data_IF_705257586959
#
_entry.id   IF_705257586959
#
_cell.length_a   1.000
_cell.length_b   1.000
_cell.length_c   1.000
_cell.angle_alpha   90.00
_cell.angle_beta   90.00
_cell.angle_gamma   90.00
#
_symmetry.space_group_name_H-M   'P 1'
#
loop_
_entity.id
_entity.type
_entity.pdbx_description
1 polymer ?
#
# COMPACT_ATOMS: atom_id res chain seq x y z
N UNK A 1 -21.55 -64.64 67.76
CA UNK A 1 -21.37 -63.13 68.11
C UNK A 1 -20.04 -63.02 67.67
N UNK A 2 -19.51 -62.32 66.63
CA UNK A 2 -18.65 -61.56 66.48
C UNK A 2 -19.03 -60.12 66.42
N UNK A 3 -17.86 -59.68 67.59
CA UNK A 3 -17.80 -58.23 67.34
C UNK A 3 -16.87 -57.60 66.18
N UNK A 4 -17.43 -56.79 65.36
CA UNK A 4 -17.18 -56.94 63.76
C UNK A 4 -16.24 -55.50 63.87
N UNK A 5 -15.40 -55.56 64.50
CA UNK A 5 -14.14 -54.04 64.52
C UNK A 5 -13.98 -54.04 62.99
N UNK A 6 -14.06 -53.30 62.15
CA UNK A 6 -13.58 -53.22 61.04
C UNK A 6 -12.57 -52.27 60.68
N UNK A 7 -11.15 -53.01 60.17
CA UNK A 7 -10.49 -52.24 60.47
C UNK A 7 -9.98 -50.95 59.07
N UNK A 8 -10.38 -49.85 59.18
CA UNK A 8 -10.01 -48.74 58.16
C UNK A 8 -9.14 -48.81 57.66
N UNK A 9 -7.80 -49.19 56.98
CA UNK A 9 -6.27 -49.03 56.18
C UNK A 9 -6.19 -47.85 55.40
N UNK A 10 -7.46 -46.57 55.39
CA UNK A 10 -7.03 -45.67 54.24
C UNK A 10 -6.63 -44.50 55.63
N UNK A 11 -5.86 -43.95 55.43
CA UNK A 11 -5.29 -42.47 55.55
C UNK A 11 -6.00 -41.79 54.98
N UNK A 12 -6.96 -40.52 55.52
CA UNK A 12 -7.26 -39.55 55.02
C UNK A 12 -6.10 -38.03 55.41
N UNK A 13 -5.68 -37.33 55.00
CA UNK A 13 -5.32 -36.55 54.85
C UNK A 13 -5.83 -34.97 55.75
N UNK A 14 -5.86 -34.63 56.73
CA UNK A 14 -6.97 -33.84 57.08
C UNK A 14 -6.11 -32.33 57.06
N UNK A 15 -6.78 -31.33 56.04
CA UNK A 15 -6.02 -30.24 56.01
C UNK A 15 -6.37 -29.26 56.62
N UNK A 16 -5.74 -27.96 56.65
CA UNK A 16 -5.86 -26.90 57.60
C UNK A 16 -7.16 -26.28 57.78
N UNK A 17 -7.52 -26.42 56.19
CA UNK A 17 -9.05 -25.86 55.94
C UNK A 17 -10.40 -26.66 56.28
N UNK A 18 -10.03 -27.78 55.93
CA UNK A 18 -11.08 -28.68 56.82
C UNK A 18 -11.36 -28.77 58.49
N UNK A 19 -9.97 -28.12 59.03
CA UNK A 19 -9.92 -28.18 60.89
C UNK A 19 -10.54 -26.95 60.67
N UNK A 20 -10.39 -25.74 59.95
CA UNK A 20 -11.08 -24.49 60.50
C UNK A 20 -12.62 -24.24 60.31
N UNK A 21 -12.91 -24.91 58.84
CA UNK A 21 -14.25 -24.79 58.31
C UNK A 21 -14.94 -25.54 59.21
N UNK A 22 -15.37 -25.77 60.19
CA UNK A 22 -16.05 -26.58 61.34
C UNK A 22 -15.84 -27.10 62.57
N UNK A 23 -15.07 -26.24 62.73
CA UNK A 23 -14.95 -26.17 64.85
C UNK A 23 -16.05 -25.98 65.30
N UNK A 24 -16.94 -26.47 66.60
CA UNK A 24 -17.53 -26.38 67.49
C UNK A 24 -17.24 -25.35 67.88
N UNK A 25 -17.85 -24.71 69.45
CA UNK A 25 -17.22 -24.05 70.23
C UNK A 25 -16.56 -24.42 71.58
N UNK A 26 -15.68 -25.75 71.63
CA UNK A 26 -15.25 -26.34 72.34
C UNK A 26 -14.06 -26.72 70.99
N UNK A 27 -13.34 -26.50 69.88
CA UNK A 27 -12.47 -26.89 69.03
C UNK A 27 -12.01 -28.64 68.84
N UNK A 28 -13.65 -28.75 68.81
CA UNK A 28 -13.84 -30.09 68.61
C UNK A 28 -14.11 -30.38 66.88
N UNK A 29 -13.94 -31.58 66.11
CA UNK A 29 -14.28 -31.65 64.81
C UNK A 29 -14.42 -33.15 64.75
N UNK A 30 -16.03 -33.39 65.23
CA UNK A 30 -16.47 -34.87 64.39
C UNK A 30 -16.42 -35.07 63.15
N UNK A 31 -15.65 -36.20 62.77
CA UNK A 31 -15.60 -37.08 61.69
C UNK A 31 -16.73 -38.05 61.83
N UNK A 32 -18.04 -38.11 61.11
CA UNK A 32 -18.83 -38.85 60.94
C UNK A 32 -18.48 -39.61 59.70
N UNK A 33 -17.80 -40.85 59.75
CA UNK A 33 -17.97 -42.08 58.17
C UNK A 33 -19.46 -42.34 58.44
N UNK A 34 -19.85 -42.11 56.95
CA UNK A 34 -21.06 -42.97 56.46
C UNK A 34 -20.92 -44.23 56.22
N UNK A 35 -20.97 -44.89 56.51
CA UNK A 35 -20.68 -46.71 56.21
C UNK A 35 -21.98 -46.68 55.15
N UNK A 36 -22.23 -46.57 53.51
CA UNK A 36 -23.26 -47.04 52.88
C UNK A 36 -22.80 -48.71 52.45
N UNK A 37 -24.06 -49.26 53.16
CA UNK A 37 -24.13 -51.07 53.13
C UNK A 37 -24.15 -51.26 51.29
N UNK A 38 -23.36 -52.12 50.88
CA UNK A 38 -23.77 -52.32 49.33
C UNK A 38 -23.13 -51.33 48.38
N UNK A 39 -21.94 -50.86 48.83
CA UNK A 39 -21.42 -50.25 47.76
C UNK A 39 -19.86 -51.18 47.20
N UNK A 40 -19.33 -51.33 46.03
CA UNK A 40 -17.84 -52.15 45.77
C UNK A 40 -17.20 -51.36 45.36
N UNK A 41 -16.00 -51.42 45.54
CA UNK A 41 -15.01 -50.42 44.78
C UNK A 41 -14.75 -51.04 43.23
N UNK A 42 -14.82 -50.12 42.54
CA UNK A 42 -14.87 -51.00 40.99
C UNK A 42 -13.88 -49.87 40.59
N UNK A 43 -12.88 -50.22 39.55
CA UNK A 43 -12.01 -50.32 38.67
C UNK A 43 -12.20 -49.59 37.80
N UNK A 44 -12.43 -48.33 36.73
CA UNK A 44 -12.65 -48.46 35.47
C UNK A 44 -11.42 -47.78 34.85
N UNK A 45 -10.95 -49.22 33.69
CA UNK A 45 -10.10 -48.68 32.86
C UNK A 45 -10.46 -48.34 31.92
N UNK A 46 -9.95 -46.94 31.07
CA UNK A 46 -10.26 -46.95 29.55
C UNK A 46 -8.95 -47.10 28.70
N UNK A 47 -8.98 -47.94 28.19
CA UNK A 47 -7.80 -48.22 27.06
C UNK A 47 -8.26 -47.80 25.42
N UNK A 48 -7.36 -46.96 25.45
CA UNK A 48 -7.18 -46.20 23.96
C UNK A 48 -6.47 -46.79 23.19
N UNK A 49 -6.54 -47.38 22.09
CA UNK A 49 -5.85 -47.74 20.52
C UNK A 49 -4.26 -46.89 20.70
N UNK A 50 -3.57 -47.26 20.28
CA UNK A 50 -2.06 -46.66 20.18
C UNK A 50 -1.63 -46.31 18.75
N UNK A 51 -1.81 -45.23 18.47
CA UNK A 51 -1.85 -44.32 16.76
C UNK A 51 -0.53 -44.91 15.88
N UNK A 52 -0.01 -45.33 16.07
CA UNK A 52 1.33 -46.21 15.79
C UNK A 52 1.20 -47.74 15.26
N UNK A 53 0.41 -48.08 16.85
CA UNK A 53 0.19 -49.86 16.92
C UNK A 53 -1.25 -49.95 16.67
N UNK A 54 -1.86 -50.49 16.20
CA UNK A 54 -3.45 -50.43 16.00
C UNK A 54 -3.75 -51.83 16.71
N UNK A 55 -2.18 -52.61 17.29
CA UNK A 55 -3.22 -53.96 18.11
C UNK A 55 -2.72 -53.91 20.20
N UNK A 56 -2.12 -52.56 19.74
CA UNK A 56 -1.90 -52.01 21.24
C UNK A 56 -2.72 -50.98 21.69
N UNK A 57 -3.29 -51.15 22.85
CA UNK A 57 -4.27 -50.44 23.90
C UNK A 57 -3.33 -50.34 25.00
N UNK A 58 -3.46 -48.91 25.52
CA UNK A 58 -2.54 -48.13 26.74
C UNK A 58 -3.87 -47.81 27.20
N UNK A 59 -3.54 -48.12 28.95
CA UNK A 59 -4.49 -47.54 29.97
C UNK A 59 -4.09 -46.25 29.90
N UNK A 60 -5.27 -45.52 29.70
CA UNK A 60 -5.45 -44.10 29.68
C UNK A 60 -5.21 -43.25 31.24
N UNK A 61 -5.06 -41.72 30.83
CA UNK A 61 -5.59 -40.82 32.12
C UNK A 61 -6.64 -40.78 32.73
N UNK A 62 -7.37 -41.63 31.78
CA UNK A 62 -9.05 -41.09 31.95
C UNK A 62 -9.65 -42.43 32.71
N UNK A 63 -8.64 -43.70 33.44
CA UNK A 63 -8.83 -44.97 33.94
C UNK A 63 -8.96 -44.16 35.85
N UNK A 64 -10.14 -44.50 36.67
CA UNK A 64 -10.86 -44.23 37.71
C UNK A 64 -10.72 -45.33 38.70
N UNK A 65 -10.74 -45.27 39.89
CA UNK A 65 -11.59 -45.83 40.94
C UNK A 65 -12.58 -45.41 41.84
N UNK A 66 -14.20 -46.05 41.82
CA UNK A 66 -15.21 -45.31 42.00
C UNK A 66 -16.03 -46.63 43.52
N UNK A 67 -16.89 -45.96 44.21
CA UNK A 67 -17.50 -46.70 44.61
C UNK A 67 -18.91 -46.37 44.63
N UNK A 68 -20.06 -47.55 44.06
CA UNK A 68 -20.93 -47.36 43.43
C UNK A 68 -21.65 -49.02 44.26
N UNK A 69 -23.49 -49.03 44.34
CA UNK A 69 -24.20 -50.19 44.25
C UNK A 69 -24.01 -50.78 42.85
N UNK A 70 -24.31 -52.10 43.03
CA UNK A 70 -24.15 -52.91 42.01
C UNK A 70 -25.01 -52.13 40.76
N UNK A 71 -24.22 -52.41 39.21
CA UNK A 71 -25.00 -51.64 38.56
C UNK A 71 -23.95 -51.46 37.03
N UNK A 72 -24.34 -52.24 35.97
CA UNK A 72 -23.62 -51.84 34.66
C UNK A 72 -23.00 -50.33 34.41
N UNK A 73 -21.82 -50.25 33.90
CA UNK A 73 -21.13 -48.93 33.52
C UNK A 73 -21.27 -48.81 32.07
N UNK A 74 -21.52 -48.26 31.75
CA UNK A 74 -21.13 -47.66 30.12
C UNK A 74 -19.98 -46.95 29.94
N UNK A 75 -19.12 -47.15 28.65
CA UNK A 75 -17.87 -46.87 28.13
C UNK A 75 -18.47 -44.67 28.24
N UNK A 76 -17.13 -44.05 28.41
CA UNK A 76 -17.31 -42.38 28.66
C UNK A 76 -17.52 -42.31 26.55
N UNK A 77 -17.64 -41.01 26.35
CA UNK A 77 -16.95 -40.44 25.09
C UNK A 77 -16.00 -39.71 25.14
N UNK A 78 -14.65 -40.40 24.03
CA UNK A 78 -13.79 -39.81 24.43
C UNK A 78 -13.42 -39.39 23.26
N UNK A 79 -13.16 -38.24 22.72
CA UNK A 79 -12.92 -37.45 21.06
C UNK A 79 -11.98 -37.94 20.99
N UNK A 80 -12.05 -38.65 19.25
CA UNK A 80 -11.58 -38.98 18.27
C UNK A 80 -11.12 -40.64 18.50
N UNK A 81 -12.10 -40.81 19.75
CA UNK A 81 -12.01 -42.52 19.86
C UNK A 81 -13.43 -43.00 19.65
N UNK A 82 -14.07 -44.63 19.27
CA UNK A 82 -14.94 -44.80 19.38
C UNK A 82 -14.91 -46.46 20.21
N UNK A 83 -15.83 -46.59 21.02
CA UNK A 83 -16.05 -47.47 21.81
C UNK A 83 -16.00 -48.73 21.35
N UNK A 84 -15.12 -49.73 21.86
CA UNK A 84 -15.35 -51.17 20.82
C UNK A 84 -16.51 -52.10 21.88
N UNK A 85 -17.19 -52.69 20.59
CA UNK A 85 -18.45 -53.85 22.17
C UNK A 85 -17.25 -54.96 21.95
N UNK A 86 -16.48 -55.18 21.51
CA UNK A 86 -15.82 -56.67 21.94
C UNK A 86 -14.48 -56.38 22.76
N UNK A 87 -13.86 -57.01 23.88
CA UNK A 87 -12.25 -57.19 23.71
C UNK A 87 -11.43 -57.44 22.77
N UNK A 88 -10.30 -56.57 22.26
CA UNK A 88 -9.30 -56.99 21.78
C UNK A 88 -8.51 -58.42 22.03
N UNK A 89 -8.24 -58.75 21.18
CA UNK A 89 -6.56 -60.34 21.39
C UNK A 89 -6.24 -60.00 21.94
N UNK A 90 -5.90 -60.53 23.05
CA UNK A 90 -4.49 -60.41 24.00
C UNK A 90 -4.46 -59.81 25.13
N UNK A 91 -5.88 -59.02 25.12
CA UNK A 91 -6.50 -58.25 26.57
C UNK A 91 -7.65 -58.75 27.42
N UNK A 92 -7.60 -57.85 28.61
CA UNK A 92 -8.47 -58.80 29.69
C UNK A 92 -9.78 -58.22 29.43
N UNK A 93 -11.14 -58.75 29.46
CA UNK A 93 -12.80 -58.37 29.41
C UNK A 93 -13.01 -57.78 30.63
N UNK A 94 -13.92 -56.96 31.13
CA UNK A 94 -14.47 -56.53 32.04
C UNK A 94 -14.94 -57.74 33.10
N UNK A 95 -14.40 -57.78 34.56
CA UNK A 95 -14.74 -58.72 35.37
C UNK A 95 -14.08 -58.60 36.59
N UNK A 96 -14.60 -59.93 37.54
CA UNK A 96 -14.37 -59.65 38.72
C UNK A 96 -13.05 -60.64 38.88
N UNK A 97 -12.06 -60.21 40.02
CA UNK A 97 -10.84 -60.87 40.16
C UNK A 97 -9.57 -60.62 39.36
N UNK A 98 -10.07 -60.08 38.21
CA UNK A 98 -8.78 -60.14 37.50
C UNK A 98 -8.14 -58.52 37.04
N UNK A 99 -6.93 -58.42 37.87
CA UNK A 99 -6.18 -56.84 37.34
C UNK A 99 -4.86 -57.34 36.62
N UNK A 100 -5.22 -57.66 35.37
CA UNK A 100 -3.98 -58.00 34.16
C UNK A 100 -3.35 -59.43 34.82
N UNK A 101 -3.94 -60.41 34.96
CA UNK A 101 -3.54 -61.82 35.07
C UNK A 101 -3.09 -62.08 36.92
N UNK A 102 -3.48 -60.62 37.56
CA UNK A 102 -3.47 -60.76 39.10
C UNK A 102 -4.72 -60.95 39.87
N UNK A 103 -4.86 -61.96 40.54
CA UNK A 103 -5.81 -62.48 41.45
C UNK A 103 -6.71 -61.42 41.99
N UNK A 104 -7.74 -60.58 42.45
CA UNK A 104 -7.90 -59.99 42.96
C UNK A 104 -9.69 -59.73 43.65
N UNK A 105 -9.92 -59.34 44.41
CA UNK A 105 -11.02 -58.75 45.31
C UNK A 105 -12.08 -58.41 44.57
N UNK A 106 -11.28 -57.42 43.42
CA UNK A 106 -11.93 -56.02 43.34
C UNK A 106 -12.59 -56.53 41.93
N UNK A 107 -13.92 -55.55 41.03
CA UNK A 107 -14.34 -55.39 39.63
C UNK A 107 -13.85 -54.62 39.05
N UNK A 108 -12.99 -54.77 37.98
CA UNK A 108 -12.45 -53.98 36.70
C UNK A 108 -13.26 -53.87 35.77
N UNK A 109 -14.33 -52.88 35.23
CA UNK A 109 -14.59 -52.35 33.42
C UNK A 109 -13.54 -51.74 32.97
N UNK A 110 -13.46 -52.59 31.89
CA UNK A 110 -12.31 -52.48 31.02
C UNK A 110 -13.13 -52.08 29.56
N UNK A 111 -13.06 -50.57 28.80
CA UNK A 111 -13.70 -50.17 28.05
C UNK A 111 -11.82 -50.09 27.29
N UNK A 112 -12.35 -50.56 25.98
CA UNK A 112 -11.52 -50.39 24.86
C UNK A 112 -12.02 -49.56 23.72
N UNK A 113 -10.94 -48.78 23.08
CA UNK A 113 -11.59 -47.57 22.27
C UNK A 113 -10.37 -47.74 21.22
N UNK A 114 -11.11 -47.39 19.99
CA UNK A 114 -10.51 -47.85 18.98
C UNK A 114 -10.16 -46.58 17.92
N UNK A 115 -9.01 -45.97 17.78
CA UNK A 115 -9.33 -44.57 17.36
C UNK A 115 -9.68 -44.26 15.99
N UNK A 116 -10.32 -43.19 16.10
CA UNK A 116 -10.19 -42.73 14.52
C UNK A 116 -9.83 -42.59 13.60
N UNK A 117 -10.18 -43.05 12.39
CA UNK A 117 -8.99 -42.15 11.40
C UNK A 117 -9.55 -41.49 10.53
N UNK A 118 -8.80 -39.93 10.32
CA UNK A 118 -9.69 -38.92 9.23
C UNK A 118 -8.80 -38.88 8.06
N UNK A 119 -8.71 -37.78 7.05
CA UNK A 119 -7.94 -37.58 5.81
C UNK A 119 -7.62 -36.27 5.78
N UNK A 120 -6.71 -36.24 4.97
CA UNK A 120 -5.99 -34.84 4.61
C UNK A 120 -6.26 -34.88 3.37
N UNK A 121 -7.47 -33.44 2.94
CA UNK A 121 -7.49 -33.17 1.52
C UNK A 121 -6.71 -32.07 0.60
N UNK A 122 -6.13 -32.42 0.02
CA UNK A 122 -4.79 -30.97 -1.10
C UNK A 122 -5.49 -30.64 -1.66
N UNK A 123 -5.78 -29.08 -1.90
CA UNK A 123 -6.11 -28.48 -2.79
C UNK A 123 -4.99 -27.04 -3.58
N UNK A 124 -4.79 -27.20 -4.58
CA UNK A 124 -4.61 -26.05 -5.36
C UNK A 124 -5.53 -25.10 -6.47
N UNK A 125 -6.09 -24.01 -6.15
CA UNK A 125 -6.76 -23.43 -7.41
C UNK A 125 -8.01 -23.85 -7.66
N UNK A 126 -8.66 -24.39 -6.52
CA UNK A 126 -10.30 -25.07 -6.18
C UNK A 126 -10.10 -26.47 -7.00
N UNK A 127 -9.23 -27.08 -7.00
CA UNK A 127 -8.98 -28.51 -7.42
C UNK A 127 -8.02 -29.42 -6.29
N UNK A 128 -8.94 -30.47 -6.26
CA UNK A 128 -8.38 -31.46 -5.11
C UNK A 128 -6.87 -32.10 -6.06
N UNK A 129 -5.85 -31.99 -5.52
CA UNK A 129 -4.74 -32.49 -5.89
C UNK A 129 -4.03 -33.76 -5.23
N UNK A 130 -4.13 -33.78 -3.58
CA UNK A 130 -4.18 -35.16 -3.36
C UNK A 130 -4.66 -35.65 -2.33
N UNK A 131 -5.48 -36.49 -1.98
CA UNK A 131 -6.09 -37.15 -0.40
C UNK A 131 -5.59 -38.27 0.22
N UNK A 132 -4.75 -38.00 1.57
CA UNK A 132 -4.30 -39.12 2.29
C UNK A 132 -5.27 -39.16 3.14
N UNK A 133 -5.88 -40.88 3.44
CA UNK A 133 -6.78 -41.39 3.68
C UNK A 133 -6.50 -42.51 5.29
N UNK A 134 -7.10 -42.66 6.30
CA UNK A 134 -6.75 -43.19 7.10
C UNK A 134 -6.01 -43.01 8.12
N UNK A 135 -5.51 -41.83 8.55
CA UNK A 135 -4.92 -41.39 9.33
C UNK A 135 -5.65 -41.46 10.51
N UNK A 136 -4.78 -42.09 11.58
CA UNK A 136 -5.15 -42.09 13.29
C UNK A 136 -5.17 -41.05 13.74
N UNK A 137 -6.66 -40.58 14.83
CA UNK A 137 -6.30 -39.64 15.43
C UNK A 137 -5.05 -39.19 16.24
N UNK A 138 -4.40 -38.26 16.38
CA UNK A 138 -3.36 -37.48 17.03
C UNK A 138 -1.88 -38.92 16.18
N UNK A 139 -2.14 -39.59 15.06
CA UNK A 139 -0.97 -39.49 14.48
C UNK A 139 -0.08 -38.40 14.15
N UNK A 140 1.71 -38.46 14.41
CA UNK A 140 2.21 -37.34 14.04
C UNK A 140 2.26 -37.33 12.55
N UNK A 141 1.71 -36.17 12.00
CA UNK A 141 1.76 -35.57 10.45
C UNK A 141 2.71 -34.37 10.21
N UNK A 142 3.65 -34.32 11.38
CA UNK A 142 4.68 -33.23 11.17
C UNK A 142 6.08 -34.37 9.96
N UNK A 143 5.38 -34.73 9.24
CA UNK A 143 6.62 -35.70 8.55
C UNK A 143 6.53 -35.33 6.95
N UNK A 144 7.72 -35.51 5.58
CA UNK A 144 7.34 -35.38 4.55
C UNK A 144 6.27 -35.92 3.63
N UNK A 145 5.95 -37.04 4.63
CA UNK A 145 4.59 -38.45 4.22
C UNK A 145 3.04 -37.01 3.99
N UNK A 146 3.05 -36.08 5.01
CA UNK A 146 2.04 -35.44 4.99
C UNK A 146 2.15 -33.67 5.37
N UNK A 147 3.49 -33.19 5.50
CA UNK A 147 3.48 -31.92 5.09
C UNK A 147 4.94 -32.05 3.95
N UNK A 148 4.46 -32.78 2.85
CA UNK A 148 4.86 -32.59 1.45
C UNK A 148 5.09 -30.93 0.14
N UNK A 149 5.80 -30.83 -0.18
CA UNK A 149 6.09 -29.52 -0.84
C UNK A 149 5.34 -30.87 -2.52
N UNK A 150 4.07 -29.80 -3.24
CA UNK A 150 3.91 -30.57 -3.99
C UNK A 150 4.59 -30.27 -5.20
N UNK A 151 4.79 -30.91 -6.20
CA UNK A 151 4.94 -30.68 -7.71
C UNK A 151 4.53 -29.22 -8.10
N UNK A 152 5.19 -28.53 -8.48
CA UNK A 152 4.84 -27.16 -9.06
C UNK A 152 3.66 -26.64 -10.10
N UNK A 153 2.37 -26.81 -10.11
CA UNK A 153 1.49 -26.34 -11.08
C UNK A 153 2.17 -26.12 -12.48
N UNK A 154 1.78 -26.88 -13.64
CA UNK A 154 1.97 -26.02 -14.93
C UNK A 154 0.87 -25.04 -15.02
N UNK A 155 1.34 -23.49 -15.22
CA UNK A 155 1.28 -23.06 -15.71
C UNK A 155 1.61 -21.79 -14.61
N UNK A 156 2.65 -22.09 -13.46
CA UNK A 156 3.47 -21.48 -12.85
C UNK A 156 4.59 -20.83 -13.25
N UNK A 157 5.39 -19.85 -13.28
CA UNK A 157 6.42 -19.62 -13.92
C UNK A 157 7.29 -20.13 -12.78
N UNK A 158 8.83 -20.54 -12.92
CA UNK A 158 9.50 -21.32 -12.30
C UNK A 158 10.65 -20.32 -11.25
N UNK A 159 10.02 -19.29 -11.04
CA UNK A 159 10.72 -18.18 -10.16
C UNK A 159 9.66 -18.48 -8.72
N UNK A 160 8.79 -19.18 -8.93
CA UNK A 160 7.75 -18.87 -7.72
C UNK A 160 8.46 -19.39 -6.90
N UNK A 161 8.04 -19.07 -5.39
CA UNK A 161 8.66 -20.34 -4.29
C UNK A 161 7.60 -20.52 -3.53
N UNK A 162 7.85 -22.27 -3.03
CA UNK A 162 6.63 -23.02 -2.09
C UNK A 162 5.85 -21.94 -1.03
N UNK A 163 5.20 -21.15 -0.67
CA UNK A 163 4.79 -20.33 -0.03
C UNK A 163 3.65 -21.64 1.87
N UNK A 164 4.08 -23.09 1.44
CA UNK A 164 3.77 -23.88 2.61
C UNK A 164 1.98 -24.21 1.91
N UNK A 165 1.19 -25.27 2.97
CA UNK A 165 -0.03 -25.13 3.43
C UNK A 165 -1.29 -23.95 4.51
N UNK A 166 -2.20 -23.72 3.82
CA UNK A 166 -3.34 -23.26 4.17
C UNK A 166 -4.61 -23.51 4.84
N UNK A 167 -5.43 -23.48 5.68
CA UNK A 167 -6.64 -23.87 6.41
C UNK A 167 -7.88 -23.21 6.00
N UNK A 168 -7.33 -22.02 4.89
CA UNK A 168 -8.54 -21.41 4.15
C UNK A 168 -8.29 -21.10 2.36
N UNK A 169 -8.88 -21.17 1.56
CA UNK A 169 -8.73 -20.81 0.32
C UNK A 169 -8.49 -19.74 0.03
N UNK A 170 -8.51 -18.20 0.90
CA UNK A 170 -8.00 -17.34 0.96
C UNK A 170 -6.70 -17.01 0.90
N UNK A 171 -6.05 -18.37 1.41
CA UNK A 171 -4.13 -18.52 1.77
C UNK A 171 -3.84 -17.14 2.89
N UNK A 172 -4.79 -17.33 3.90
CA UNK A 172 -4.67 -16.19 4.91
C UNK A 172 -3.97 -16.89 6.45
N UNK A 173 -4.39 -17.98 6.17
CA UNK A 173 -4.24 -18.60 7.91
C UNK A 173 -3.38 -19.98 7.58
N UNK A 174 -1.86 -19.58 7.62
CA UNK A 174 -0.92 -20.83 7.43
C UNK A 174 -1.01 -21.78 8.80
N UNK A 175 -1.06 -23.04 7.82
CA UNK A 175 -1.16 -24.23 8.73
C UNK A 175 -0.03 -25.11 9.03
N UNK A 176 0.71 -25.08 10.37
CA UNK A 176 1.26 -26.18 11.13
C UNK A 176 0.84 -27.79 11.59
N UNK A 177 1.70 -28.12 10.88
CA UNK A 177 1.82 -29.48 11.01
C UNK A 177 2.39 -30.17 12.49
N UNK A 178 1.44 -30.81 12.91
CA UNK A 178 1.67 -31.27 14.46
C UNK A 178 1.25 -32.79 14.75
N UNK A 179 0.00 -33.06 15.16
CA UNK A 179 -0.45 -34.57 15.12
C UNK A 179 -2.42 -33.91 14.41
N UNK A 180 -2.55 -35.35 14.06
CA UNK A 180 -3.98 -35.33 13.53
C UNK A 180 -5.28 -34.74 13.93
N UNK A 181 -5.77 -34.12 13.91
CA UNK A 181 -6.67 -33.50 14.72
C UNK A 181 -8.02 -34.81 14.63
N UNK A 182 -9.49 -34.45 15.71
CA UNK A 182 -10.71 -35.48 15.88
C UNK A 182 -12.02 -34.92 14.79
N UNK A 183 -10.78 -34.26 13.37
CA UNK A 183 -11.34 -34.16 12.04
C UNK A 183 -10.94 -34.38 10.85
N UNK A 184 -11.52 -34.35 9.75
CA UNK A 184 -10.86 -33.81 8.63
C UNK A 184 -9.90 -32.93 8.42
N UNK A 185 -8.68 -32.84 7.75
CA UNK A 185 -8.44 -31.73 6.93
C UNK A 185 -8.30 -31.20 5.76
N UNK A 186 -8.86 -29.68 5.22
CA UNK A 186 -8.66 -29.47 3.98
C UNK A 186 -7.38 -28.42 4.27
N UNK A 187 -6.32 -28.79 3.08
CA UNK A 187 -5.37 -28.00 2.97
C UNK A 187 -4.95 -27.30 1.83
N UNK A 188 -4.83 -25.89 1.64
CA UNK A 188 -4.70 -25.68 0.74
C UNK A 188 -3.08 -25.27 0.13
N UNK A 189 -2.72 -25.14 -0.75
CA UNK A 189 -1.08 -24.77 -1.72
C UNK A 189 -1.03 -23.43 -2.05
N UNK A 190 -0.09 -22.79 -1.27
CA UNK A 190 0.26 -21.63 -1.78
C UNK A 190 1.78 -21.36 -2.69
N UNK A 191 1.40 -20.74 -3.93
CA UNK A 191 2.87 -20.23 -4.61
C UNK A 191 3.09 -18.93 -4.51
N UNK A 192 4.20 -18.60 -3.90
CA UNK A 192 4.52 -17.15 -3.91
C UNK A 192 5.18 -16.59 -4.82
N UNK A 193 4.49 -15.38 -5.74
CA UNK A 193 5.32 -14.89 -6.66
C UNK A 193 6.16 -13.79 -6.44
N UNK A 194 7.23 -13.73 -7.05
CA UNK A 194 8.26 -12.81 -6.61
C UNK A 194 8.01 -11.40 -6.71
N UNK A 195 8.76 -10.66 -5.95
CA UNK A 195 8.09 -9.01 -6.14
C UNK A 195 9.17 -8.96 -6.76
N UNK A 196 9.43 -7.29 -7.47
CA UNK A 196 10.42 -6.55 -8.26
C UNK A 196 9.88 -5.18 -7.80
N UNK A 197 11.16 -4.45 -8.17
CA UNK A 197 11.12 -3.02 -7.67
C UNK A 197 10.87 -2.31 -9.11
N UNK A 198 9.92 -0.86 -8.34
CA UNK A 198 9.87 -0.23 -9.40
C UNK A 198 10.22 1.03 -8.45
N UNK A 199 11.49 2.04 -9.03
CA UNK A 199 12.03 2.68 -8.40
C UNK A 199 11.89 3.97 -9.12
N UNK A 200 12.34 5.23 -9.28
CA UNK A 200 12.37 6.09 -9.89
C UNK A 200 13.44 7.47 -9.84
N UNK A 201 13.28 8.24 -11.04
CA UNK A 201 14.77 8.85 -11.14
C UNK A 201 14.00 10.10 -11.77
N UNK A 202 14.27 11.03 -10.59
CA UNK A 202 13.34 12.44 -11.07
C UNK A 202 14.65 13.22 -12.31
N UNK A 203 15.46 12.47 -12.76
CA UNK A 203 16.09 12.92 -13.73
C UNK A 203 16.36 14.67 -13.81
N UNK A 204 16.84 15.23 -13.04
CA UNK A 204 17.27 16.59 -12.78
C UNK A 204 15.95 17.51 -12.37
N UNK A 205 14.81 16.78 -12.02
CA UNK A 205 13.83 17.12 -11.27
C UNK A 205 14.07 18.12 -9.46
N UNK A 206 13.51 18.60 -9.15
CA UNK A 206 13.51 19.24 -7.68
C UNK A 206 13.21 18.43 -6.74
N UNK A 207 13.39 18.57 -5.61
CA UNK A 207 12.84 17.38 -4.34
C UNK A 207 13.67 16.19 -4.38
N UNK A 208 12.47 15.25 -3.44
CA UNK A 208 12.84 13.92 -2.92
C UNK A 208 12.15 13.19 -4.16
N UNK A 209 12.90 11.95 -4.66
CA UNK A 209 12.03 11.17 -5.61
C UNK A 209 11.03 10.11 -4.89
N UNK A 210 10.13 9.97 -5.44
CA UNK A 210 8.92 8.86 -4.84
C UNK A 210 9.79 7.57 -4.11
N UNK A 211 9.18 7.28 -3.59
CA UNK A 211 8.84 6.19 -2.69
C UNK A 211 9.10 4.90 -4.04
N UNK A 212 10.50 4.03 -3.79
CA UNK A 212 10.31 2.71 -4.01
C UNK A 212 9.10 1.97 -4.46
N UNK A 213 8.22 0.82 -5.35
CA UNK A 213 7.09 0.03 -5.10
C UNK A 213 7.96 -1.49 -4.98
N UNK A 214 7.53 -2.30 -4.04
CA UNK A 214 7.70 -3.61 -4.21
C UNK A 214 6.60 -4.42 -4.68
N UNK A 215 6.16 -4.59 -5.74
CA UNK A 215 5.45 -5.30 -6.96
C UNK A 215 5.66 -6.93 -7.16
N UNK A 216 4.07 -7.37 -6.46
CA UNK A 216 4.30 -8.47 -6.94
C UNK A 216 4.58 -8.77 -8.68
N UNK A 217 4.59 -9.69 -8.84
CA UNK A 217 5.19 -10.37 -10.32
C UNK A 217 3.28 -10.14 -10.66
N UNK A 218 3.53 -9.62 -11.91
CA UNK A 218 2.21 -9.85 -12.83
C UNK A 218 0.92 -8.36 -12.18
N UNK A 219 1.78 -8.33 -11.11
CA UNK A 219 0.79 -7.16 -11.21
C UNK A 219 1.23 -5.52 -11.38
N UNK A 220 0.23 -4.56 -10.83
CA UNK A 220 0.89 -3.32 -11.62
C UNK A 220 1.01 -2.31 -10.67
N UNK A 221 2.07 -1.29 -10.94
CA UNK A 221 2.37 -0.12 -9.85
C UNK A 221 1.67 1.05 -9.79
N UNK A 222 1.39 1.28 -8.66
CA UNK A 222 0.65 2.51 -8.29
C UNK A 222 1.25 4.21 -9.00
N UNK A 223 1.03 4.33 -9.42
CA UNK A 223 1.21 6.12 -9.74
C UNK A 223 1.17 6.87 -9.19
N UNK A 224 2.25 7.78 -9.05
CA UNK A 224 2.68 9.02 -8.19
C UNK A 224 2.60 9.99 -8.95
N UNK A 225 2.69 10.76 -7.48
CA UNK A 225 2.61 11.95 -7.91
C UNK A 225 3.30 12.97 -9.12
N UNK A 226 2.96 13.82 -9.56
CA UNK A 226 4.35 14.37 -10.59
C UNK A 226 4.96 15.19 -9.98
N UNK A 227 6.24 14.95 -10.18
CA UNK A 227 7.77 15.55 -9.55
C UNK A 227 7.22 17.12 -10.36
N UNK A 228 8.69 18.03 -9.28
CA UNK A 228 8.56 19.01 -10.06
C UNK A 228 10.12 19.64 -10.70
N UNK A 229 10.21 20.87 -11.35
CA UNK A 229 11.06 21.42 -12.04
C UNK A 229 11.36 22.37 -12.50
N UNK A 230 12.09 23.44 -11.62
CA UNK A 230 11.94 24.76 -12.23
C UNK A 230 11.83 25.31 -13.75
N UNK A 231 11.29 25.84 -13.90
CA UNK A 231 11.09 26.18 -15.81
C UNK A 231 10.86 25.48 -16.41
N UNK A 232 10.73 24.13 -15.97
CA UNK A 232 9.76 22.95 -17.53
C UNK A 232 8.69 22.47 -16.74
N UNK A 233 8.10 22.05 -17.99
CA UNK A 233 6.60 21.09 -17.76
C UNK A 233 7.04 19.39 -17.58
N UNK A 234 6.73 18.94 -16.51
CA UNK A 234 6.71 17.26 -16.22
C UNK A 234 6.42 16.47 -17.57
N UNK A 235 6.44 15.75 -18.29
CA UNK A 235 6.21 15.20 -19.56
C UNK A 235 5.66 14.03 -19.14
N UNK A 236 5.96 13.52 -18.52
CA UNK A 236 5.74 11.93 -17.32
C UNK A 236 6.84 10.90 -17.27
N UNK A 237 6.66 9.72 -16.52
CA UNK A 237 7.50 8.62 -16.29
C UNK A 237 7.64 7.89 -17.35
N UNK A 238 9.78 7.51 -17.44
CA UNK A 238 9.76 7.06 -19.17
C UNK A 238 10.48 6.08 -18.29
N UNK A 239 10.45 4.95 -19.85
CA UNK A 239 11.23 3.54 -19.21
C UNK A 239 13.21 3.77 -19.06
N UNK A 240 13.53 4.82 -19.80
CA UNK A 240 14.75 5.16 -20.46
C UNK A 240 15.02 6.93 -19.85
N UNK A 241 16.23 6.82 -19.23
CA UNK A 241 17.04 8.48 -19.08
C UNK A 241 16.68 9.58 -20.41
N UNK A 242 16.66 9.13 -21.36
CA UNK A 242 17.10 9.53 -22.65
C UNK A 242 16.11 8.78 -23.41
N UNK A 243 15.13 9.46 -24.19
CA UNK A 243 13.97 8.78 -25.05
C UNK A 243 13.20 7.63 -24.43
N UNK A 244 13.38 6.61 -24.68
CA UNK A 244 12.47 5.14 -24.06
C UNK A 244 10.81 5.66 -24.56
N UNK A 245 10.24 4.65 -23.87
CA UNK A 245 8.87 4.85 -23.98
C UNK A 245 8.18 5.16 -22.83
N UNK A 246 7.01 6.10 -22.27
CA UNK A 246 6.54 6.36 -22.02
C UNK A 246 5.88 5.27 -20.81
N UNK A 247 5.72 5.30 -19.64
CA UNK A 247 5.73 4.54 -18.86
C UNK A 247 3.70 4.03 -18.99
N UNK A 248 3.43 2.82 -18.94
CA UNK A 248 1.76 2.43 -19.05
C UNK A 248 1.71 2.12 -17.42
N UNK A 249 0.76 2.74 -16.62
CA UNK A 249 0.61 2.33 -15.52
C UNK A 249 -0.20 0.88 -15.09
N UNK A 250 -1.04 0.10 -16.22
CA UNK A 250 -1.74 -0.46 -16.64
C UNK A 250 -0.96 -1.86 -16.90
N UNK A 251 0.45 -1.74 -17.09
CA UNK A 251 1.16 -2.80 -17.43
C UNK A 251 1.45 -3.37 -16.56
N UNK A 252 1.39 -4.89 -16.46
CA UNK A 252 2.01 -5.91 -15.07
C UNK A 252 3.34 -5.53 -14.74
N UNK A 253 4.24 -5.59 -13.84
CA UNK A 253 5.42 -5.65 -14.14
C UNK A 253 6.13 -6.96 -13.78
N UNK A 254 6.74 -7.36 -14.81
CA UNK A 254 8.04 -8.63 -14.76
C UNK A 254 9.08 -8.54 -14.44
N UNK A 255 9.96 -7.67 -14.07
CA UNK A 255 10.91 -7.22 -13.99
C UNK A 255 11.24 -6.00 -12.86
N UNK A 256 12.96 -5.66 -12.44
CA UNK A 256 13.08 -4.52 -11.42
C UNK A 256 13.27 -3.65 -12.45
N UNK A 257 12.01 -2.50 -12.50
CA UNK A 257 12.55 -1.35 -13.38
C UNK A 257 12.56 -0.06 -12.95
N UNK A 258 13.32 0.82 -13.43
CA UNK A 258 13.51 2.22 -13.30
C UNK A 258 12.99 3.60 -14.19
N UNK A 259 12.10 4.22 -13.54
CA UNK A 259 11.56 4.97 -14.13
C UNK A 259 12.00 6.38 -14.04
N UNK A 260 12.27 7.19 -15.68
CA UNK A 260 12.79 8.62 -15.09
C UNK A 260 12.22 9.76 -16.03
N UNK A 261 11.90 11.09 -14.50
CA UNK A 261 11.59 11.72 -15.46
C UNK A 261 11.51 12.37 -16.58
N UNK A 262 10.82 12.70 -17.63
CA UNK A 262 10.97 13.44 -18.50
C UNK A 262 10.46 14.77 -18.10
N UNK A 263 11.59 15.95 -18.98
CA UNK A 263 10.79 17.77 -18.81
C UNK A 263 11.10 18.42 -20.84
N UNK A 264 9.94 19.19 -20.46
CA UNK A 264 10.20 20.13 -21.80
C UNK A 264 10.14 21.23 -21.06
N UNK A 265 10.72 22.18 -21.57
CA UNK A 265 11.34 23.69 -21.13
C UNK A 265 9.92 24.24 -21.06
N UNK A 266 9.44 25.19 -20.13
CA UNK A 266 8.30 26.03 -20.18
C UNK A 266 8.16 26.43 -21.56
N UNK A 267 7.51 27.55 -22.55
CA UNK A 267 7.75 28.68 -23.45
C UNK A 267 7.64 29.73 -22.46
N UNK A 268 9.02 30.59 -23.02
CA UNK A 268 9.19 31.83 -22.62
C UNK A 268 8.28 32.65 -23.03
N UNK A 269 7.92 33.54 -22.30
CA UNK A 269 6.87 35.22 -22.81
C UNK A 269 7.47 36.23 -22.68
N UNK A 270 7.53 37.53 -23.91
CA UNK A 270 7.62 38.86 -23.26
C UNK A 270 6.45 39.48 -23.89
N UNK A 271 6.49 40.64 -23.27
CA UNK A 271 5.17 41.87 -23.37
C UNK A 271 5.80 43.29 -23.96
N UNK A 272 5.52 43.53 -25.05
CA UNK A 272 6.07 45.28 -25.40
C UNK A 272 4.90 46.11 -25.17
N UNK A 273 5.23 47.09 -24.47
CA UNK A 273 4.15 48.09 -23.92
C UNK A 273 4.36 49.19 -24.77
N UNK A 274 3.39 50.20 -24.84
CA UNK A 274 3.44 51.59 -25.59
C UNK A 274 2.38 52.43 -24.56
N UNK A 275 3.25 53.30 -24.08
CA UNK A 275 3.03 54.26 -22.83
C UNK A 275 3.29 55.56 -23.62
N UNK A 276 1.81 56.60 -23.20
CA UNK A 276 2.16 57.83 -23.15
C UNK A 276 3.08 58.92 -22.17
N UNK A 277 4.70 59.42 -22.17
CA UNK A 277 5.16 60.05 -21.34
C UNK A 277 4.62 61.16 -20.91
N UNK A 278 3.84 61.71 -21.73
CA UNK A 278 3.15 63.20 -21.18
C UNK A 278 1.82 62.98 -20.80
N UNK A 279 1.35 61.48 -20.79
CA UNK A 279 -0.27 61.66 -19.78
C UNK A 279 -0.13 60.55 -19.05
N UNK A 280 0.89 60.81 -17.79
CA UNK A 280 0.63 60.20 -16.87
C UNK A 280 0.96 58.60 -17.01
N UNK A 281 1.71 57.97 -18.21
CA UNK A 281 2.12 56.86 -19.00
C UNK A 281 0.91 56.47 -19.42
N UNK A 282 -0.43 56.64 -19.61
CA UNK A 282 -1.43 56.03 -20.31
C UNK A 282 -1.11 55.12 -21.44
N UNK A 283 -1.61 53.67 -21.78
CA UNK A 283 -1.69 53.02 -22.70
C UNK A 283 -2.10 53.35 -23.67
N UNK A 284 -1.13 53.88 -25.05
CA UNK A 284 -1.68 54.30 -26.52
C UNK A 284 -1.85 53.10 -27.22
N UNK A 285 -1.36 51.80 -27.05
CA UNK A 285 -1.78 50.68 -27.60
C UNK A 285 -1.88 49.48 -26.95
N UNK A 286 -2.79 48.33 -27.26
CA UNK A 286 -2.46 47.23 -26.49
C UNK A 286 -1.49 46.31 -26.82
N UNK A 287 -1.11 46.40 -25.46
CA UNK A 287 0.32 45.08 -25.21
C UNK A 287 0.57 44.16 -26.47
N UNK A 288 1.79 44.16 -26.62
CA UNK A 288 2.06 42.93 -28.05
C UNK A 288 2.67 41.41 -26.55
N UNK A 289 1.78 40.66 -26.99
CA UNK A 289 2.82 39.61 -26.05
C UNK A 289 2.79 38.21 -27.02
N UNK A 290 3.74 37.67 -26.72
CA UNK A 290 4.58 36.71 -27.46
C UNK A 290 4.97 35.57 -26.56
N UNK A 291 4.64 34.28 -26.69
CA UNK A 291 4.62 33.38 -26.07
C UNK A 291 5.15 32.00 -27.11
N UNK A 292 6.38 31.61 -26.85
CA UNK A 292 6.77 30.46 -27.81
C UNK A 292 7.63 29.58 -27.03
N UNK A 293 7.75 28.22 -27.35
CA UNK A 293 8.64 27.67 -27.31
C UNK A 293 10.38 27.58 -27.55
N UNK A 294 9.97 28.20 -28.76
CA UNK A 294 11.43 28.61 -29.72
C UNK A 294 12.04 29.66 -28.72
N UNK A 295 11.82 30.24 -28.18
CA UNK A 295 12.06 31.02 -26.93
C UNK A 295 13.39 30.81 -26.34
N UNK A 296 15.00 31.72 -26.09
CA UNK A 296 15.29 30.61 -25.54
C UNK A 296 15.66 31.91 -24.14
N UNK A 297 16.13 31.16 -23.13
CA UNK A 297 16.61 31.69 -22.16
C UNK A 297 18.09 32.57 -22.62
N UNK A 298 18.24 33.70 -21.94
CA UNK A 298 19.33 34.58 -22.10
C UNK A 298 18.87 35.22 -23.62
N UNK A 299 18.12 34.65 -24.15
CA UNK A 299 18.07 35.41 -25.46
C UNK A 299 17.61 37.08 -25.84
N UNK A 300 18.65 37.82 -26.79
CA UNK A 300 18.04 38.96 -26.52
C UNK A 300 17.11 39.20 -27.74
N UNK A 301 16.21 39.71 -27.86
CA UNK A 301 14.69 40.04 -28.34
C UNK A 301 14.99 41.53 -28.20
N UNK A 302 14.69 41.75 -29.45
CA UNK A 302 14.66 43.56 -29.97
C UNK A 302 13.22 43.73 -30.93
N UNK A 303 12.49 44.55 -30.84
CA UNK A 303 11.63 45.32 -31.09
C UNK A 303 11.29 46.81 -32.09
N UNK A 304 10.91 47.19 -32.72
CA UNK A 304 10.77 48.20 -33.34
C UNK A 304 9.50 48.85 -32.44
N UNK A 305 9.90 50.06 -32.26
CA UNK A 305 8.37 50.78 -31.96
C UNK A 305 7.36 50.88 -32.77
N UNK A 306 6.76 50.56 -32.72
CA UNK A 306 4.80 51.01 -33.37
C UNK A 306 4.79 52.16 -33.58
N UNK A 307 4.34 52.28 -34.79
CA UNK A 307 3.68 54.28 -35.46
C UNK A 307 2.49 53.94 -35.48
N UNK A 308 2.31 54.76 -34.31
CA UNK A 308 1.17 55.31 -33.08
C UNK A 308 0.71 56.87 -33.57
N UNK A 309 -0.44 57.11 -34.39
CA UNK A 309 -0.53 58.19 -35.21
C UNK A 309 -0.85 59.61 -34.17
N UNK A 310 0.04 61.02 -34.73
CA UNK A 310 -0.28 62.15 -33.45
C UNK A 310 1.15 61.78 -32.23
N UNK A 311 1.46 60.57 -32.24
CA UNK A 311 3.03 60.49 -31.38
C UNK A 311 4.15 59.87 -32.02
N UNK A 312 5.53 60.45 -31.40
CA UNK A 312 6.87 60.26 -31.71
C UNK A 312 7.50 59.03 -30.60
N UNK A 313 7.67 57.94 -30.87
CA UNK A 313 8.60 57.38 -29.90
C UNK A 313 9.85 57.79 -29.59
N UNK A 314 10.02 57.34 -28.12
CA UNK A 314 11.51 58.10 -27.60
C UNK A 314 12.71 57.39 -28.16
N UNK A 315 12.36 55.96 -28.58
CA UNK A 315 13.39 55.03 -29.48
C UNK A 315 12.98 54.41 -30.40
N UNK A 316 13.10 54.21 -31.46
CA UNK A 316 12.82 53.22 -32.96
C UNK A 316 13.23 52.05 -32.51
N UNK A 317 13.78 51.43 -31.91
CA UNK A 317 14.13 49.94 -31.60
C UNK A 317 14.38 49.72 -29.71
N UNK A 318 14.15 48.72 -28.98
CA UNK A 318 14.47 48.71 -27.68
C UNK A 318 14.56 47.03 -28.06
N UNK A 319 15.18 46.78 -26.92
CA UNK A 319 15.65 45.11 -26.80
C UNK A 319 15.47 44.17 -25.31
N UNK A 320 15.36 43.40 -25.18
CA UNK A 320 15.51 42.70 -23.64
C UNK A 320 15.96 41.69 -23.32
N UNK A 321 16.68 41.06 -22.88
CA UNK A 321 17.16 39.42 -22.42
C UNK A 321 16.08 38.73 -21.90
N UNK A 322 15.94 38.04 -22.17
CA UNK A 322 14.75 36.93 -21.75
C UNK A 322 15.39 36.33 -20.71
N UNK A 323 14.21 36.37 -19.74
CA UNK A 323 14.97 35.61 -18.44
C UNK A 323 13.21 34.36 -18.37
N UNK A 324 13.26 33.46 -17.22
CA UNK A 324 12.18 32.53 -17.07
C UNK A 324 11.21 33.58 -16.15
N UNK A 325 11.52 34.77 -15.40
CA UNK A 325 10.53 35.45 -14.85
C UNK A 325 9.73 36.19 -16.18
N UNK A 326 8.60 36.48 -16.40
CA UNK A 326 8.12 37.18 -17.67
C UNK A 326 7.74 38.66 -17.17
N UNK A 327 7.80 38.92 -16.07
CA UNK A 327 8.07 40.25 -15.79
C UNK A 327 8.98 41.02 -15.81
N UNK A 328 10.12 40.31 -15.67
CA UNK A 328 11.51 40.75 -16.32
C UNK A 328 11.52 40.72 -18.09
N UNK A 329 10.18 40.33 -18.74
CA UNK A 329 10.63 40.34 -20.33
C UNK A 329 10.03 41.27 -20.55
N UNK A 330 10.01 42.53 -20.19
CA UNK A 330 9.27 43.97 -20.75
C UNK A 330 9.52 44.68 -21.26
N UNK A 331 9.27 45.03 -23.00
CA UNK A 331 9.45 45.98 -23.72
C UNK A 331 8.61 47.00 -23.62
N UNK A 332 9.24 48.97 -22.93
CA UNK A 332 8.15 49.64 -22.74
C UNK A 332 8.67 50.54 -23.81
N UNK A 333 7.49 50.98 -24.57
CA UNK A 333 8.39 51.96 -25.91
C UNK A 333 7.48 53.21 -24.74
N UNK A 334 8.41 54.62 -24.67
CA UNK A 334 7.71 55.45 -24.16
C UNK A 334 7.57 56.50 -25.56
N UNK A 335 6.43 57.26 -25.81
CA UNK A 335 5.75 58.49 -27.07
C UNK A 335 5.79 59.35 -26.57
N UNK A 336 5.90 60.77 -27.28
CA UNK A 336 5.53 61.78 -26.85
C UNK A 336 4.62 62.32 -28.13
N UNK A 337 3.39 63.10 -27.61
CA UNK A 337 2.34 63.67 -28.84
C UNK A 337 3.54 64.78 -29.80
N UNK A 338 3.06 64.61 -30.73
CA UNK A 338 3.63 65.42 -31.68
C UNK A 338 3.06 66.64 -31.74
N UNK A 339 3.92 67.62 -31.49
CA UNK A 339 3.21 68.99 -31.87
C UNK A 339 2.48 69.16 -33.09
N UNK A 340 1.79 69.66 -33.01
CA UNK A 340 0.79 70.34 -34.21
C UNK A 340 2.39 71.44 -35.60
N UNK A 341 2.05 70.83 -36.61
CA UNK A 341 2.67 71.65 -37.02
C UNK A 341 2.33 73.06 -38.09
N UNK A 342 2.49 73.85 -37.58
CA UNK A 342 2.20 74.75 -38.44
C UNK A 342 2.89 75.42 -39.39
N UNK A 343 2.13 75.48 -40.77
CA UNK A 343 2.84 76.53 -42.05
C UNK A 343 2.42 77.26 -42.33
N UNK A 344 3.15 78.09 -42.16
CA UNK A 344 3.13 79.78 -42.79
C UNK A 344 3.69 80.14 -43.99
N UNK A 345 3.03 81.31 -44.66
CA UNK A 345 3.29 81.76 -45.85
C UNK A 345 4.35 83.14 -45.29
N UNK A 346 5.28 83.55 -46.40
CA UNK A 346 6.04 84.52 -46.25
C UNK A 346 6.25 85.18 -47.52
N UNK A 347 5.07 86.29 -47.64
CA UNK A 347 5.39 86.93 -48.93
C UNK A 347 6.09 87.96 -48.57
N UNK A 348 7.09 88.54 -49.65
CA UNK A 348 7.96 89.56 -49.71
C UNK A 348 7.58 90.84 -50.71
N UNK A 349 6.70 91.78 -50.30
CA UNK A 349 6.00 92.71 -50.79
C UNK A 349 6.52 94.26 -50.65
N UNK A 350 6.66 94.88 -51.60
CA UNK A 350 7.07 96.51 -51.80
C UNK A 350 6.48 97.15 -49.97
N UNK A 351 7.52 98.08 -49.65
CA UNK A 351 7.36 98.50 -48.09
C UNK A 351 6.23 99.79 -48.62
N UNK A 352 5.81 100.53 -49.42
CA UNK A 352 5.26 101.18 -50.11
C UNK A 352 3.97 101.04 -50.88
N UNK A 353 3.85 99.67 -51.22
CA UNK A 353 2.86 99.21 -52.17
C UNK A 353 2.53 97.53 -51.77
N UNK A 354 1.79 97.23 -50.37
CA UNK A 354 1.81 95.78 -50.56
C UNK A 354 1.17 94.91 -50.75
N UNK A 355 0.78 95.39 -51.76
CA UNK A 355 0.39 94.16 -53.43
C UNK A 355 1.00 93.79 -54.20
N UNK A 356 2.08 94.46 -54.44
CA UNK A 356 3.59 94.05 -55.51
C UNK A 356 4.48 93.48 -54.26
N UNK A 357 4.23 92.15 -54.72
CA UNK A 357 5.21 90.97 -54.36
C UNK A 357 6.76 91.16 -55.28
N UNK A 358 7.76 91.60 -54.70
CA UNK A 358 9.09 91.50 -55.36
C UNK A 358 10.00 90.25 -55.25
N UNK A 359 9.25 89.00 -54.26
CA UNK A 359 10.44 87.74 -54.28
C UNK A 359 9.16 86.76 -54.70
N UNK A 360 9.51 85.38 -54.47
CA UNK A 360 8.34 84.06 -54.46
C UNK A 360 7.98 84.09 -53.05
N UNK A 361 6.62 83.95 -53.02
CA UNK A 361 6.48 83.43 -51.51
C UNK A 361 7.29 82.42 -50.81
N UNK A 362 7.40 82.45 -49.51
CA UNK A 362 7.96 81.28 -49.12
C UNK A 362 7.22 80.39 -48.21
N UNK A 363 6.99 79.12 -48.39
CA UNK A 363 6.58 78.30 -47.37
C UNK A 363 6.74 77.79 -46.58
N UNK A 364 6.94 77.69 -44.85
CA UNK A 364 7.77 77.65 -44.16
C UNK A 364 6.62 76.30 -42.89
N UNK A 365 7.11 75.34 -42.67
CA UNK A 365 6.52 74.55 -41.19
C UNK A 365 7.37 74.55 -40.80
N UNK A 366 6.69 74.84 -39.65
CA UNK A 366 7.32 74.61 -38.14
C UNK A 366 6.48 74.13 -37.00
N UNK A 367 7.44 73.63 -36.57
CA UNK A 367 6.93 73.21 -35.10
C UNK A 367 5.68 73.91 -34.17
N UNK A 368 4.30 73.54 -34.27
CA UNK A 368 3.37 74.15 -33.37
C UNK A 368 3.47 74.61 -31.90
N UNK A 369 4.68 74.70 -31.30
CA UNK A 369 4.84 75.04 -30.17
C UNK A 369 6.06 76.90 -30.47
N UNK A 370 6.22 76.58 -31.89
CA UNK A 370 6.75 77.95 -32.40
C UNK A 370 6.18 78.84 -32.27
N UNK A 371 6.27 79.74 -31.13
CA UNK A 371 5.30 81.16 -30.83
C UNK A 371 5.61 82.62 -31.76
N UNK A 372 6.97 82.02 -32.28
CA UNK A 372 7.33 83.71 -33.01
C UNK A 372 8.23 83.04 -33.85
N UNK A 373 8.23 83.77 -35.02
CA UNK A 373 9.21 83.35 -36.36
C UNK A 373 9.58 84.77 -36.55
N UNK A 374 11.03 84.90 -36.97
CA UNK A 374 11.30 85.93 -36.90
C UNK A 374 12.43 85.44 -38.82
N UNK A 375 11.69 86.07 -39.86
CA UNK A 375 12.50 85.79 -41.45
C UNK A 375 13.49 86.97 -41.21
N UNK A 376 14.49 86.50 -42.16
CA UNK A 376 15.45 87.76 -42.65
C UNK A 376 14.97 88.54 -43.72
N UNK A 377 15.02 89.71 -44.00
CA UNK A 377 14.42 90.87 -44.65
C UNK A 377 15.09 90.19 -45.88
N UNK A 378 14.94 90.45 -47.14
CA UNK A 378 15.56 90.01 -48.22
C UNK A 378 15.39 91.39 -49.43
N UNK A 379 16.81 91.53 -49.57
CA UNK A 379 17.09 92.43 -50.42
C UNK A 379 17.09 92.21 -51.70
N UNK A 380 16.21 93.33 -52.66
CA UNK A 380 15.78 93.76 -53.29
C UNK A 380 16.78 94.89 -54.32
N UNK A 381 17.75 94.12 -55.72
CA UNK A 381 18.30 94.91 -56.05
C UNK A 381 17.44 96.18 -57.08
N UNK A 382 18.11 97.55 -56.70
CA UNK A 382 17.08 98.48 -57.63
C UNK A 382 17.63 98.27 -58.85
N UNK A 383 17.54 97.54 -59.76
CA UNK A 383 17.99 97.84 -60.91
C UNK A 383 17.63 98.84 -61.56
#
# INVERSE_FOLDING_TARGET
SSDGIYYVTKRYEVTKDMIEKGMNTNNEKTFVAYWQSGLSLYYVNYYLQDADNTSVYTNSLYSQSLYRSNGSLSGKDIDGFTLRTTTPAGYYSSGYGNDNGRNTNNYYYRFYYDRNTYSIDYYYNGSNINTISRIPFEQNINSSTYNYTPERPSGIDADYTWGGWYTDAGLTVPYTFDTMPSHNLVLYAKWVAPTFNVTFDLNGGDGVAPTKQEVEKYKTATSVADPSRQYYNFDGWYTAKEGGERYDWSQPVTSDTTLYAHWSLKPLTYTVRYLDADNNNNQLAADKTVTSSALNYQQVISESALAITGYHPYANSKSVELDYDADHNIITFYYTKKSAQVSYCVDYVLKDNPTVKVAESKSVTVDGSTISVKESAVTVDKG
#
